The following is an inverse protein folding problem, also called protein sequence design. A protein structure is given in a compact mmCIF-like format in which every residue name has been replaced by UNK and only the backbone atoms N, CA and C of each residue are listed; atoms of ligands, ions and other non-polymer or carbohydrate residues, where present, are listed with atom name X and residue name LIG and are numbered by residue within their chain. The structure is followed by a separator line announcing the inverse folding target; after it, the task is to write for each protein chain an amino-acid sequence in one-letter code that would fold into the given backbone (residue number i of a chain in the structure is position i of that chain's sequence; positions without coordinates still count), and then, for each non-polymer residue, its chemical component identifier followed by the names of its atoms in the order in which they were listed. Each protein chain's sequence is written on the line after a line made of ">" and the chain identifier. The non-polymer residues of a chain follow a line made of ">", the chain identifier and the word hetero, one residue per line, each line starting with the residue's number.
data_IF_486153885231
#
_entry.id   IF_486153885231
#
_cell.length_a   1.000
_cell.length_b   1.000
_cell.length_c   1.000
_cell.angle_alpha   90.00
_cell.angle_beta   90.00
_cell.angle_gamma   90.00
#
_symmetry.space_group_name_H-M   'P 1'
#
loop_
_entity.id
_entity.type
_entity.pdbx_description
1 polymer ?
#
# COMPACT_ATOMS: atom_id res chain seq x y z
N UNK A 1 -0.68 -6.81 -25.04
CA UNK A 1 -2.12 -6.62 -24.24
C UNK A 1 -1.98 -6.39 -23.03
N UNK A 2 -3.12 -5.51 -22.67
CA UNK A 2 -2.79 -5.30 -21.46
C UNK A 2 -3.16 -6.10 -19.93
N UNK A 3 -2.10 -6.14 -19.41
CA UNK A 3 -2.22 -7.20 -18.14
C UNK A 3 -3.60 -6.41 -17.20
N UNK A 4 -4.33 -7.66 -16.97
CA UNK A 4 -5.60 -7.07 -15.60
C UNK A 4 -5.05 -6.72 -14.93
N UNK A 5 -5.92 -6.03 -13.54
CA UNK A 5 -5.55 -5.83 -12.29
C UNK A 5 -5.84 -6.82 -11.64
N UNK A 6 -5.01 -7.02 -10.24
CA UNK A 6 -5.27 -7.48 -9.21
C UNK A 6 -5.27 -6.74 -8.15
N UNK A 7 -5.99 -6.41 -7.40
CA UNK A 7 -6.09 -5.36 -6.24
C UNK A 7 -6.62 -6.06 -5.18
N UNK A 8 -5.69 -6.60 -3.63
CA UNK A 8 -5.51 -6.99 -2.73
C UNK A 8 -5.87 -5.90 -1.84
N UNK A 9 -7.01 -6.09 -0.89
CA UNK A 9 -7.47 -4.66 -0.09
C UNK A 9 -7.15 -5.71 1.58
N UNK A 10 -6.36 -5.82 2.27
CA UNK A 10 -6.20 -6.34 3.70
C UNK A 10 -6.37 -5.32 4.71
N UNK A 11 -6.95 -5.47 5.79
CA UNK A 11 -7.10 -4.84 6.91
C UNK A 11 -7.71 -5.84 7.84
N UNK A 12 -7.78 -5.18 9.52
CA UNK A 12 -8.49 -5.84 10.66
C UNK A 12 -9.50 -5.57 10.93
N UNK A 13 -10.83 -5.72 11.27
CA UNK A 13 -12.16 -5.64 11.04
C UNK A 13 -12.56 -4.37 11.63
N UNK A 14 -13.16 -3.28 11.02
CA UNK A 14 -13.56 -2.05 11.76
C UNK A 14 -12.80 -0.81 10.98
N UNK A 15 -11.63 -1.28 9.79
CA UNK A 15 -10.83 0.13 9.52
C UNK A 15 -11.57 0.75 9.11
N UNK A 16 -12.41 0.05 8.09
CA UNK A 16 -13.48 0.71 6.63
C UNK A 16 -12.70 0.37 4.89
N UNK A 17 -12.37 -0.85 5.29
CA UNK A 17 -11.81 -1.51 3.90
C UNK A 17 -12.91 -1.73 2.58
N UNK A 18 -13.85 -1.71 3.05
CA UNK A 18 -15.45 -1.98 2.13
C UNK A 18 -15.70 -0.80 1.51
N UNK A 19 -15.98 0.36 1.99
CA UNK A 19 -15.53 1.70 1.73
C UNK A 19 -14.56 2.37 0.82
N UNK A 20 -13.62 1.99 0.94
CA UNK A 20 -12.14 1.70 -0.03
C UNK A 20 -12.32 1.36 -1.05
N UNK A 21 -12.51 0.20 -1.19
CA UNK A 21 -12.53 -0.88 -2.42
C UNK A 21 -13.64 -0.31 -3.05
N UNK A 22 -14.71 -0.46 -2.86
CA UNK A 22 -16.04 0.31 -3.49
C UNK A 22 -15.31 1.24 -4.57
N UNK A 23 -14.79 2.43 -3.74
CA UNK A 23 -14.64 3.47 -4.65
C UNK A 23 -13.51 3.50 -5.34
N UNK A 24 -12.59 2.55 -5.01
CA UNK A 24 -11.30 2.11 -6.19
C UNK A 24 -12.05 1.46 -7.22
N UNK A 25 -12.62 0.03 -6.91
CA UNK A 25 -12.96 -0.27 -7.94
C UNK A 25 -13.97 0.63 -8.72
N UNK A 26 -14.55 1.01 -8.47
CA UNK A 26 -15.65 2.61 -9.39
C UNK A 26 -14.42 3.51 -9.71
N UNK A 27 -13.60 4.04 -9.20
CA UNK A 27 -12.95 4.72 -10.10
C UNK A 27 -11.66 4.18 -11.19
N UNK A 28 -10.68 2.82 -10.99
CA UNK A 28 -10.87 2.23 -12.09
C UNK A 28 -11.78 1.51 -13.20
N UNK A 29 -13.03 1.36 -12.78
CA UNK A 29 -14.16 0.94 -13.76
C UNK A 29 -13.67 -0.82 -13.78
N UNK A 30 -13.52 -1.41 -12.37
CA UNK A 30 -13.73 -2.77 -12.25
C UNK A 30 -14.64 -2.96 -11.49
N UNK A 31 -15.15 -4.21 -12.85
CA UNK A 31 -16.04 -4.49 -12.24
C UNK A 31 -16.52 -5.64 -11.34
N UNK A 32 -15.45 -6.47 -10.84
CA UNK A 32 -15.37 -8.00 -9.97
C UNK A 32 -15.26 -6.86 -8.76
N UNK A 33 -16.10 -7.01 -8.31
CA UNK A 33 -15.59 -6.51 -6.40
C UNK A 33 -15.59 -7.01 -5.50
N UNK A 34 -14.81 -8.21 -4.77
CA UNK A 34 -15.11 -9.19 -3.99
C UNK A 34 -14.75 -9.43 -2.45
N UNK A 35 -15.59 -9.74 -1.60
CA UNK A 35 -15.38 -10.08 -0.10
C UNK A 35 -15.03 -11.02 0.43
N UNK A 36 -13.67 -11.41 0.85
CA UNK A 36 -13.56 -12.50 1.10
C UNK A 36 -14.27 -13.40 2.43
N UNK A 37 -14.70 -12.44 3.32
CA UNK A 37 -16.27 -13.25 3.76
C UNK A 37 -16.94 -13.38 3.27
N UNK A 38 -17.38 -13.90 1.94
CA UNK A 38 -18.65 -14.41 1.36
C UNK A 38 -18.00 -15.45 0.89
N UNK A 39 -16.19 -15.56 0.41
CA UNK A 39 -15.56 -16.49 0.43
C UNK A 39 -15.60 -17.82 1.56
N UNK A 40 -15.17 -17.40 2.29
CA UNK A 40 -15.43 -18.02 3.76
C UNK A 40 -16.32 -18.31 3.69
N UNK A 41 -17.99 -17.49 3.95
CA UNK A 41 -19.13 -18.31 4.07
C UNK A 41 -19.49 -19.62 3.02
N UNK A 42 -19.17 -19.59 1.71
CA UNK A 42 -18.92 -21.10 0.75
C UNK A 42 -17.82 -22.15 1.74
N UNK A 43 -16.82 -21.40 2.16
CA UNK A 43 -15.71 -22.65 2.54
C UNK A 43 -16.37 -23.44 3.77
N UNK A 44 -17.05 -22.74 4.64
CA UNK A 44 -18.06 -22.75 5.49
C UNK A 44 -19.23 -24.07 5.57
N UNK A 45 -19.58 -23.86 4.48
CA UNK A 45 -20.50 -24.34 4.10
C UNK A 45 -19.90 -25.99 3.57
N UNK A 46 -18.79 -26.27 3.42
CA UNK A 46 -18.61 -27.26 2.80
C UNK A 46 -17.09 -28.27 4.20
N UNK A 47 -16.47 -27.17 5.15
CA UNK A 47 -15.95 -27.64 6.01
C UNK A 47 -16.32 -27.56 7.43
N UNK A 48 -17.30 -28.05 8.27
CA UNK A 48 -17.77 -28.20 9.50
C UNK A 48 -17.05 -28.09 10.61
N UNK A 49 -17.16 -27.46 11.36
CA UNK A 49 -16.64 -26.65 12.77
C UNK A 49 -15.93 -27.81 13.31
N UNK A 50 -16.21 -28.89 13.14
CA UNK A 50 -15.11 -30.38 14.13
C UNK A 50 -13.97 -30.10 13.49
N UNK A 51 -14.08 -29.98 12.05
CA UNK A 51 -12.52 -29.95 11.04
C UNK A 51 -12.09 -28.83 11.05
N UNK A 52 -12.58 -27.40 10.67
CA UNK A 52 -11.83 -26.23 10.92
C UNK A 52 -12.62 -25.26 11.82
N UNK A 53 -12.34 -25.71 13.38
CA UNK A 53 -13.09 -24.55 14.40
C UNK A 53 -12.96 -22.81 13.76
N UNK A 54 -11.44 -22.64 14.00
CA UNK A 54 -11.05 -21.57 13.50
C UNK A 54 -11.56 -20.88 12.38
N UNK A 55 -11.94 -21.39 11.26
CA UNK A 55 -13.10 -20.94 9.72
C UNK A 55 -14.35 -20.73 10.52
N UNK A 56 -14.97 -21.30 11.54
CA UNK A 56 -16.34 -20.87 12.25
C UNK A 56 -16.55 -19.93 13.45
N UNK A 57 -14.98 -19.31 13.55
CA UNK A 57 -14.95 -17.72 14.37
C UNK A 57 -14.94 -16.52 13.72
N UNK A 58 -14.76 -15.27 14.06
CA UNK A 58 -14.56 -14.47 13.98
C UNK A 58 -13.03 -13.99 13.72
N UNK A 59 -12.44 -13.25 13.15
CA UNK A 59 -11.02 -13.19 12.97
C UNK A 59 -10.13 -13.26 14.43
N UNK A 60 -10.86 -12.31 15.02
CA UNK A 60 -10.01 -11.80 16.25
C UNK A 60 -10.78 -12.67 17.94
N UNK A 61 -11.38 -13.89 17.61
CA UNK A 61 -11.75 -14.90 18.39
C UNK A 61 -11.03 -16.30 17.55
N UNK A 62 -10.83 -16.34 17.02
CA UNK A 62 -10.24 -17.37 16.26
C UNK A 62 -9.15 -18.21 17.01
N UNK A 63 -8.16 -17.66 17.80
CA UNK A 63 -7.14 -18.09 18.93
C UNK A 63 -7.85 -19.03 19.63
N UNK A 64 -8.93 -18.75 20.47
CA UNK A 64 -9.73 -19.68 21.14
C UNK A 64 -9.86 -20.94 21.09
N UNK A 65 -9.65 -21.37 19.18
CA UNK A 65 -9.82 -22.93 18.86
C UNK A 65 -8.76 -23.64 18.64
N UNK A 66 -7.29 -22.90 18.94
CA UNK A 66 -6.01 -23.39 19.50
C UNK A 66 -5.76 -24.29 20.65
N UNK A 67 -5.42 -25.52 20.66
CA UNK A 67 -5.54 -26.26 21.61
C UNK A 67 -4.16 -26.15 22.59
N UNK A 68 -3.14 -25.87 21.84
CA UNK A 68 -1.21 -26.14 22.14
C UNK A 68 -1.37 -24.53 22.46
N UNK A 69 -2.49 -24.23 23.23
CA UNK A 69 -1.75 -22.55 23.54
C UNK A 69 -0.82 -22.22 24.52
N UNK A 70 0.08 -23.53 25.28
CA UNK A 70 1.26 -23.46 25.80
C UNK A 70 2.42 -23.13 25.57
N UNK A 71 2.67 -23.73 23.90
CA UNK A 71 3.07 -23.58 22.85
C UNK A 71 3.68 -22.08 22.42
N UNK A 72 3.09 -21.14 22.66
CA UNK A 72 2.80 -19.69 22.60
C UNK A 72 3.55 -18.77 23.43
N UNK A 73 4.59 -18.35 23.28
CA UNK A 73 5.20 -17.41 24.25
C UNK A 73 4.56 -16.35 24.91
N UNK A 74 3.32 -15.81 24.09
CA UNK A 74 2.31 -14.72 24.92
C UNK A 74 1.19 -15.00 24.27
N UNK A 75 0.34 -13.81 24.85
CA UNK A 75 -1.17 -14.05 24.25
C UNK A 75 -1.50 -13.20 22.84
N UNK A 76 -0.44 -12.87 22.90
CA UNK A 76 -0.43 -12.07 21.70
C UNK A 76 0.08 -12.81 20.46
N UNK A 77 1.09 -13.48 20.61
CA UNK A 77 1.76 -14.69 19.69
C UNK A 77 0.01 -15.97 19.35
N UNK A 78 -0.15 -15.89 20.82
CA UNK A 78 -1.61 -16.94 19.90
C UNK A 78 -2.68 -16.56 19.68
N UNK A 79 -2.88 -14.77 19.65
CA UNK A 79 -3.67 -13.96 19.14
C UNK A 79 -3.21 -14.44 17.39
N UNK A 80 -2.55 -13.61 16.99
CA UNK A 80 -1.54 -13.48 15.65
C UNK A 80 -1.71 -15.02 14.87
N UNK A 81 -1.66 -16.17 15.65
CA UNK A 81 -1.55 -17.69 14.86
C UNK A 81 -3.05 -17.70 15.04
N UNK A 82 -3.86 -17.56 15.76
CA UNK A 82 -5.29 -18.29 15.34
C UNK A 82 -5.59 -17.41 14.29
N UNK A 83 -5.72 -15.94 13.89
CA UNK A 83 -6.13 -15.10 12.97
C UNK A 83 -5.32 -15.95 11.76
N UNK A 84 -3.69 -16.48 11.86
CA UNK A 84 -3.41 -16.94 10.26
C UNK A 84 -3.93 -18.30 10.60
N UNK A 85 -4.40 -18.50 11.62
CA UNK A 85 -5.36 -20.51 11.20
C UNK A 85 -6.29 -19.71 10.63
N UNK A 86 -6.91 -18.77 11.05
CA UNK A 86 -8.65 -18.67 10.28
C UNK A 86 -8.51 -17.95 8.73
N UNK A 87 -7.42 -17.43 8.81
CA UNK A 87 -7.17 -17.35 7.18
C UNK A 87 -6.39 -18.09 5.72
N UNK A 88 -6.30 -18.65 6.60
CA UNK A 88 -5.07 -20.38 5.95
C UNK A 88 -6.29 -20.92 5.21
N UNK A 89 -7.58 -21.63 5.80
CA UNK A 89 -8.21 -21.83 4.70
C UNK A 89 -9.47 -21.20 4.36
N UNK A 90 -8.76 -20.12 3.77
CA UNK A 90 -9.73 -19.57 2.96
C UNK A 90 -8.92 -19.12 1.86
N UNK A 91 -7.81 -18.52 1.74
CA UNK A 91 -6.32 -18.15 1.43
C UNK A 91 -6.57 -19.06 0.20
N UNK A 92 -6.69 -20.76 -0.06
CA UNK A 92 -6.72 -21.25 -1.36
C UNK A 92 -7.68 -20.83 -2.15
N UNK A 93 -8.77 -20.59 -1.41
CA UNK A 93 -10.38 -20.28 -2.68
C UNK A 93 -9.83 -18.82 -3.14
N UNK A 94 -9.12 -18.16 -2.51
CA UNK A 94 -9.10 -16.61 -2.98
C UNK A 94 -7.92 -16.61 -4.06
N UNK A 95 -6.80 -17.42 -3.76
CA UNK A 95 -5.89 -17.75 -5.22
C UNK A 95 -6.94 -18.45 -6.16
N UNK A 96 -7.37 -19.45 -6.11
CA UNK A 96 -8.79 -19.63 -7.68
C UNK A 96 -9.16 -18.44 -7.84
N UNK A 97 -9.79 -17.94 -7.43
CA UNK A 97 -10.66 -16.79 -7.59
C UNK A 97 -9.96 -15.43 -8.47
N UNK A 98 -8.47 -15.58 -7.88
CA UNK A 98 -7.35 -14.37 -8.73
C UNK A 98 -7.32 -15.28 -9.72
N UNK A 99 -6.33 -16.46 -9.69
CA UNK A 99 -6.18 -17.59 -11.14
C UNK A 99 -7.37 -17.29 -12.61
N UNK A 100 -8.91 -17.36 -12.02
CA UNK A 100 -9.59 -17.40 -12.97
C UNK A 100 -9.98 -16.21 -13.25
N UNK A 101 -9.89 -14.57 -12.35
CA UNK A 101 -10.06 -13.53 -12.80
C UNK A 101 -8.76 -13.37 -13.94
N UNK A 102 -7.21 -13.33 -13.44
CA UNK A 102 -6.23 -13.56 -14.78
C UNK A 102 -6.49 -14.40 -16.14
N UNK A 103 -6.74 -15.48 -16.00
CA UNK A 103 -7.15 -16.33 -16.88
C UNK A 103 -8.12 -15.65 -17.69
N UNK A 104 -9.21 -15.48 -17.30
CA UNK A 104 -10.55 -14.48 -18.18
C UNK A 104 -9.92 -12.78 -18.75
N UNK A 105 -8.39 -12.24 -17.98
CA UNK A 105 -7.84 -11.38 -18.39
C UNK A 105 -9.14 -10.29 -17.59
N UNK A 106 -9.87 -10.43 -16.38
CA UNK A 106 -10.70 -9.49 -16.23
C UNK A 106 -10.10 -8.83 -14.87
N UNK A 107 -9.90 -7.74 -14.39
CA UNK A 107 -9.43 -6.82 -13.26
C UNK A 107 -10.14 -7.53 -12.25
N UNK A 108 -10.16 -7.16 -11.18
CA UNK A 108 -10.92 -7.54 -9.68
C UNK A 108 -10.05 -6.80 -8.34
N UNK A 109 -10.73 -6.48 -8.02
CA UNK A 109 -10.62 -5.87 -6.41
C UNK A 109 -11.24 -7.30 -5.61
N UNK A 110 -10.09 -7.55 -4.62
CA UNK A 110 -10.52 -8.06 -3.40
C UNK A 110 -10.08 -7.40 -2.02
N UNK A 111 -11.16 -7.60 -1.01
CA UNK A 111 -11.29 -7.14 0.25
C UNK A 111 -11.57 -8.17 1.15
N UNK A 112 -10.65 -8.17 2.49
CA UNK A 112 -11.41 -9.00 3.40
C UNK A 112 -9.88 -8.80 4.54
N UNK A 113 -10.30 -9.50 5.65
CA UNK A 113 -9.64 -10.05 6.35
C UNK A 113 -8.41 -10.92 6.13
N UNK A 114 -8.95 -11.90 5.19
CA UNK A 114 -7.70 -13.24 5.23
C UNK A 114 -6.92 -13.12 4.17
N UNK A 115 -6.79 -11.60 4.15
CA UNK A 115 -5.66 -10.76 2.84
C UNK A 115 -4.44 -10.62 4.03
N UNK A 116 -3.71 -11.64 4.36
CA UNK A 116 -2.87 -11.27 5.37
C UNK A 116 -1.35 -11.49 4.44
N UNK A 117 -0.68 -9.95 4.51
CA UNK A 117 0.80 -10.91 4.00
C UNK A 117 1.69 -11.82 3.85
N UNK A 118 2.47 -12.26 3.27
CA UNK A 118 3.38 -13.62 3.15
C UNK A 118 1.93 -14.78 3.66
N UNK A 119 0.91 -14.88 3.45
CA UNK A 119 -0.21 -16.38 3.28
C UNK A 119 -0.56 -16.27 1.76
N UNK A 120 -0.57 -15.26 0.88
CA UNK A 120 -0.99 -15.22 -0.42
C UNK A 120 -0.02 -15.44 -1.11
N UNK A 121 0.26 -16.16 -2.12
CA UNK A 121 1.24 -16.46 -3.05
C UNK A 121 1.13 -15.86 -4.36
N UNK A 122 1.30 -14.57 -4.30
CA UNK A 122 0.94 -13.58 -4.95
C UNK A 122 1.95 -13.80 -6.79
N UNK A 123 3.42 -13.83 -6.49
CA UNK A 123 4.11 -14.12 -7.31
C UNK A 123 4.00 -15.00 -8.26
N UNK A 124 2.98 -16.00 -8.25
CA UNK A 124 2.60 -17.20 -9.24
C UNK A 124 1.48 -16.29 -9.84
N UNK A 125 1.33 -15.09 -10.15
CA UNK A 125 0.32 -13.93 -10.76
C UNK A 125 0.71 -12.56 -11.68
N UNK A 126 2.07 -12.49 -11.50
CA UNK A 126 3.31 -11.05 -11.52
C UNK A 126 3.23 -11.40 -12.67
N UNK A 127 3.54 -12.22 -13.68
CA UNK A 127 3.97 -12.41 -15.28
C UNK A 127 2.74 -12.16 -16.00
N UNK A 128 1.56 -12.31 -15.14
CA UNK A 128 0.03 -12.35 -16.03
C UNK A 128 -0.91 -11.31 -15.57
N UNK A 129 -0.21 -10.66 -14.78
CA UNK A 129 -1.09 -10.01 -13.82
C UNK A 129 -0.55 -8.34 -13.37
N UNK A 130 -1.21 -7.05 -13.30
CA UNK A 130 -0.46 -6.08 -12.42
C UNK A 130 -1.25 -6.19 -10.87
N UNK A 131 -0.38 -6.27 -9.95
CA UNK A 131 -1.15 -6.91 -8.58
C UNK A 131 -0.33 -6.11 -7.59
N UNK A 132 -1.29 -5.75 -7.69
CA UNK A 132 -0.89 -4.61 -6.35
C UNK A 132 -1.75 -4.97 -4.75
N UNK A 133 -1.16 -4.96 -3.27
CA UNK A 133 -1.46 -5.18 -2.40
C UNK A 133 -1.26 -4.71 -1.56
N UNK A 134 -2.48 -3.63 -0.98
CA UNK A 134 -2.12 -3.14 0.21
C UNK A 134 -3.05 -3.21 1.27
N UNK A 135 -1.91 -3.26 2.43
CA UNK A 135 -2.83 -2.92 4.26
C UNK A 135 -3.10 -1.79 4.54
N UNK A 136 -4.84 -1.53 4.70
CA UNK A 136 -5.28 -0.47 5.56
C UNK A 136 -5.21 -0.50 6.97
N UNK A 137 -4.70 0.46 7.74
CA UNK A 137 -4.40 0.76 8.88
C UNK A 137 -5.98 1.70 9.28
N UNK A 138 -5.82 2.03 10.47
CA UNK A 138 -6.35 3.28 11.36
C UNK A 138 -5.62 3.47 12.52
N UNK A 139 -5.44 5.20 13.26
CA UNK A 139 -5.47 4.81 14.24
C UNK A 139 -6.31 4.18 15.32
N UNK A 140 -5.95 4.34 16.38
CA UNK A 140 -6.54 3.45 17.62
C UNK A 140 -7.59 3.89 18.10
N UNK A 141 -7.90 5.09 18.01
CA UNK A 141 -9.36 5.51 18.71
C UNK A 141 -10.23 5.49 17.07
N UNK A 142 -9.29 6.28 16.03
CA UNK A 142 -10.29 5.70 14.74
C UNK A 142 -10.97 4.66 14.34
N UNK A 143 -9.98 3.25 14.84
CA UNK A 143 -10.42 2.15 14.35
C UNK A 143 -11.62 1.26 15.92
N UNK A 144 -11.40 1.98 16.89
CA UNK A 144 -12.42 1.66 17.90
C UNK A 144 -13.35 2.14 17.81
N UNK A 145 -13.72 3.32 17.28
CA UNK A 145 -15.33 3.80 16.88
C UNK A 145 -15.74 3.40 16.18
N UNK A 146 -14.91 3.02 14.87
CA UNK A 146 -15.58 2.50 13.65
C UNK A 146 -15.70 0.85 14.15
N UNK A 147 -15.46 0.21 15.14
CA UNK A 147 -15.74 -0.96 15.44
C UNK A 147 -16.55 -1.12 16.09
N UNK A 148 -16.99 -0.23 17.10
CA UNK A 148 -17.99 0.19 17.81
C UNK A 148 -19.41 0.06 16.74
N UNK A 149 -19.02 1.33 15.52
CA UNK A 149 -20.55 1.79 15.53
C UNK A 149 -20.98 0.53 14.51
N UNK A 150 -19.48 -0.45 13.60
CA UNK A 150 -20.16 -1.59 12.99
C UNK A 150 -20.77 -2.38 13.78
N UNK A 151 -20.27 -2.67 15.03
CA UNK A 151 -20.90 -4.05 16.33
C UNK A 151 -22.73 -3.02 16.27
N UNK A 152 -22.67 -2.08 16.71
CA UNK A 152 -24.02 -1.66 16.86
C UNK A 152 -25.12 -1.72 15.57
N UNK A 153 -24.49 -1.71 14.51
CA UNK A 153 -25.60 -1.33 13.15
C UNK A 153 -25.72 -3.37 12.92
N UNK A 154 -24.61 -4.01 13.53
CA UNK A 154 -25.20 -5.44 12.68
C UNK A 154 -26.07 -6.06 14.54
N UNK A 155 -26.60 -5.57 15.37
CA UNK A 155 -27.60 -5.98 16.66
C UNK A 155 -26.64 -7.43 17.36
N UNK A 156 -25.53 -7.36 16.80
CA UNK A 156 -24.85 -8.87 17.79
C UNK A 156 -24.79 -8.24 19.31
N UNK A 157 -24.80 -8.66 20.57
CA UNK A 157 -24.80 -8.11 21.59
C UNK A 157 -23.24 -8.13 22.24
N UNK A 158 -23.31 -7.18 23.25
CA UNK A 158 -22.27 -6.56 23.31
C UNK A 158 -21.22 -7.03 23.57
N UNK A 159 -20.88 -8.19 23.69
CA UNK A 159 -19.71 -8.98 23.58
C UNK A 159 -18.79 -9.32 22.21
N UNK A 160 -19.36 -9.01 21.11
CA UNK A 160 -18.34 -8.39 20.11
C UNK A 160 -17.13 -7.00 20.30
N UNK A 161 -17.85 -6.06 21.71
CA UNK A 161 -17.17 -5.18 21.96
C UNK A 161 -15.83 -5.43 22.82
N UNK A 162 -15.73 -6.81 23.79
CA UNK A 162 -14.50 -7.12 24.17
C UNK A 162 -13.48 -7.35 23.87
N UNK A 163 -13.51 -7.54 22.15
CA UNK A 163 -12.52 -8.44 21.47
C UNK A 163 -11.69 -7.01 20.58
N UNK A 164 -12.23 -5.86 21.08
CA UNK A 164 -11.19 -4.53 20.35
C UNK A 164 -9.63 -5.11 20.37
N UNK A 165 -9.38 -4.79 21.76
CA UNK A 165 -7.65 -5.86 22.19
C UNK A 165 -7.62 -6.18 20.89
N UNK A 166 -7.86 -7.97 21.29
CA UNK A 166 -7.24 -8.48 19.70
C UNK A 166 -7.34 -8.42 18.46
N UNK A 167 -8.54 -7.37 18.00
CA UNK A 167 -8.40 -6.92 16.72
C UNK A 167 -7.79 -6.07 16.58
N UNK A 168 -7.09 -4.84 17.55
CA UNK A 168 -5.69 -4.25 17.42
C UNK A 168 -4.77 -4.86 17.50
N UNK A 169 -4.56 -5.89 18.31
CA UNK A 169 -3.23 -7.18 17.83
C UNK A 169 -2.98 -7.42 16.48
N UNK A 170 -4.22 -7.99 16.23
CA UNK A 170 -4.46 -8.26 14.24
C UNK A 170 -3.85 -7.07 13.53
N UNK A 171 -4.69 -5.86 13.65
CA UNK A 171 -4.01 -4.90 13.17
C UNK A 171 -2.74 -4.24 13.30
N UNK A 172 -2.14 -4.65 13.77
CA UNK A 172 -0.42 -4.16 14.39
C UNK A 172 0.28 -5.63 13.84
N UNK A 173 0.11 -6.47 13.95
CA UNK A 173 0.14 -7.83 13.03
C UNK A 173 0.71 -7.32 11.53
N UNK A 174 -0.62 -7.01 11.45
CA UNK A 174 -0.72 -7.06 9.53
C UNK A 174 0.10 -5.70 8.93
N UNK A 175 0.30 -4.65 9.94
CA UNK A 175 1.55 -3.78 9.82
C UNK A 175 2.71 -4.44 9.77
N UNK A 176 2.99 -4.98 10.79
CA UNK A 176 4.45 -5.75 10.91
C UNK A 176 5.03 -6.25 9.56
N UNK A 177 3.67 -7.73 9.45
CA UNK A 177 3.96 -8.43 7.74
C UNK A 177 4.03 -7.60 6.94
N UNK A 178 3.31 -6.83 6.54
CA UNK A 178 3.16 -6.23 5.30
C UNK A 178 4.93 -5.13 5.15
N UNK A 179 4.88 -4.20 6.67
CA UNK A 179 6.49 -3.86 6.54
C UNK A 179 7.43 -4.38 5.97
N UNK A 180 7.37 -5.69 6.94
CA UNK A 180 8.61 -6.93 6.62
C UNK A 180 8.56 -7.36 5.16
N UNK A 181 7.48 -7.23 4.25
CA UNK A 181 7.90 -8.06 3.19
C UNK A 181 7.51 -6.72 1.77
N UNK A 182 7.71 -5.41 2.89
CA UNK A 182 7.48 -4.39 1.62
C UNK A 182 5.92 -4.20 1.00
N UNK A 183 4.94 -4.21 1.32
CA UNK A 183 3.88 -4.39 1.12
C UNK A 183 3.12 -3.09 1.38
N UNK A 184 3.04 -1.90 0.34
CA UNK A 184 2.53 -0.72 1.26
C UNK A 184 1.15 -0.61 2.22
N UNK A 185 1.46 0.18 3.15
CA UNK A 185 0.76 0.69 4.37
C UNK A 185 0.04 1.37 4.55
N UNK A 186 -1.20 1.95 4.23
CA UNK A 186 -2.14 3.25 4.22
C UNK A 186 -3.22 3.44 5.68
N UNK A 187 -2.94 4.46 5.72
CA UNK A 187 -3.57 5.06 6.89
C UNK A 187 -4.90 5.77 6.38
N UNK A 188 -6.00 4.86 6.89
CA UNK A 188 -7.66 5.14 6.28
C UNK A 188 -8.09 6.45 7.42
N UNK A 189 -7.55 7.41 7.89
CA UNK A 189 -7.96 8.41 7.89
C UNK A 189 -9.06 9.61 7.52
N UNK A 190 -8.63 10.04 6.14
CA UNK A 190 -9.35 10.53 5.13
C UNK A 190 -9.81 9.80 4.05
N UNK A 191 -11.16 9.53 3.31
CA UNK A 191 -11.46 8.36 2.63
C UNK A 191 -10.29 8.75 1.25
N UNK A 192 -10.33 10.37 1.01
CA UNK A 192 -10.28 10.71 -0.14
C UNK A 192 -8.45 10.58 -0.20
N UNK A 193 -7.77 11.12 0.40
CA UNK A 193 -6.37 10.70 0.48
C UNK A 193 -6.17 9.05 0.50
N UNK A 194 -6.94 8.82 1.51
CA UNK A 194 -6.61 7.01 0.84
C UNK A 194 -6.26 6.68 -0.66
N UNK A 195 -7.88 6.60 -0.80
CA UNK A 195 -7.41 7.00 -2.34
C UNK A 195 -7.18 7.11 -3.32
N UNK A 196 -6.39 8.24 -2.99
CA UNK A 196 -5.60 8.97 -3.64
C UNK A 196 -4.08 8.49 -3.57
N UNK A 197 -3.63 7.85 -2.59
CA UNK A 197 -2.31 7.26 -2.24
C UNK A 197 -2.53 5.81 -2.61
N UNK A 198 -3.90 4.67 -2.52
CA UNK A 198 -3.46 3.78 -3.27
C UNK A 198 -3.44 3.91 -4.82
N UNK A 199 -4.08 5.17 -5.69
CA UNK A 199 -3.80 4.92 -6.90
C UNK A 199 -2.61 5.74 -7.54
N UNK A 200 -1.80 6.19 -6.54
CA UNK A 200 -0.14 6.24 -7.08
C UNK A 200 0.61 5.28 -7.30
N UNK A 201 0.20 4.11 -6.15
CA UNK A 201 0.68 3.14 -6.46
C UNK A 201 0.23 1.91 -7.73
N UNK A 202 -1.36 2.32 -8.10
CA UNK A 202 -1.85 1.46 -8.61
C UNK A 202 -1.64 2.03 -10.72
N UNK A 203 -1.94 3.66 -10.11
CA UNK A 203 -1.47 4.19 -12.23
C UNK A 203 0.13 4.01 -12.19
N UNK A 204 -0.06 3.50 -13.56
CA UNK A 204 0.92 4.07 -13.84
C UNK A 204 1.39 5.12 -14.78
N UNK A 205 0.22 6.41 -14.54
CA UNK A 205 0.32 7.64 -14.89
C UNK A 205 1.56 8.58 -14.53
N UNK A 206 2.59 8.39 -15.34
CA UNK A 206 4.00 8.53 -15.23
C UNK A 206 4.37 9.26 -16.47
N UNK A 207 5.22 10.11 -15.95
CA UNK A 207 6.60 10.90 -17.22
C UNK A 207 7.41 11.22 -16.55
N UNK A 208 8.78 10.62 -17.51
CA UNK A 208 10.40 11.04 -17.29
C UNK A 208 9.98 12.49 -17.68
N UNK A 209 10.50 13.88 -16.15
CA UNK A 209 10.39 14.63 -15.85
C UNK A 209 11.85 14.99 -16.16
N UNK A 210 12.79 16.12 -16.63
CA UNK A 210 13.71 16.87 -16.47
C UNK A 210 13.91 17.82 -15.56
N UNK A 211 14.78 18.36 -14.19
CA UNK A 211 14.93 19.42 -13.84
C UNK A 211 16.44 19.47 -13.56
N UNK A 212 15.97 21.02 -13.24
CA UNK A 212 16.98 21.53 -13.32
C UNK A 212 17.51 22.28 -11.60
N UNK A 213 18.01 22.42 -10.72
CA UNK A 213 18.04 23.28 -9.48
C UNK A 213 18.61 22.71 -8.62
N UNK A 214 19.60 23.73 -7.90
CA UNK A 214 20.37 22.70 -7.20
C UNK A 214 20.00 22.08 -6.05
N UNK A 215 20.39 21.53 -4.88
CA UNK A 215 19.97 20.68 -3.84
C UNK A 215 18.85 21.54 -2.29
N UNK A 216 19.19 23.08 -2.61
CA UNK A 216 18.22 24.43 -1.96
C UNK A 216 17.04 23.64 -2.55
N UNK A 217 16.67 23.12 -3.42
CA UNK A 217 15.49 23.06 -3.63
C UNK A 217 14.80 22.10 -4.05
N UNK A 218 15.52 21.06 -3.34
CA UNK A 218 14.57 19.71 -3.02
C UNK A 218 13.38 19.40 -2.81
N UNK A 219 13.45 20.48 -1.61
CA UNK A 219 12.47 19.97 -0.22
C UNK A 219 11.14 20.88 -1.53
N UNK A 220 11.14 22.21 -1.96
CA UNK A 220 10.31 22.60 -3.24
C UNK A 220 9.82 21.96 -4.12
N UNK A 221 10.57 20.84 -4.61
CA UNK A 221 9.92 19.97 -5.76
C UNK A 221 9.40 18.93 -5.33
N UNK A 222 9.77 18.63 -3.75
CA UNK A 222 9.06 17.29 -3.40
C UNK A 222 7.53 17.83 -2.61
N UNK A 223 7.12 19.25 -2.04
CA UNK A 223 6.19 19.84 -1.71
C UNK A 223 5.44 19.40 -2.91
N UNK A 224 5.57 20.31 -4.56
CA UNK A 224 5.36 20.25 -5.58
C UNK A 224 4.25 18.96 -5.92
N UNK A 225 5.39 17.97 -6.02
CA UNK A 225 4.88 16.59 -6.31
C UNK A 225 4.06 15.92 -5.57
N UNK A 226 4.46 15.96 -4.45
CA UNK A 226 3.13 15.61 -3.22
C UNK A 226 1.87 16.02 -2.68
N UNK A 227 2.05 17.37 -3.18
CA UNK A 227 0.50 18.68 -3.20
C UNK A 227 -0.12 17.76 -4.02
N UNK A 228 -0.19 17.69 -5.24
CA UNK A 228 -0.76 16.71 -6.34
C UNK A 228 -1.29 14.86 -6.16
N UNK A 229 -0.69 14.62 -4.90
CA UNK A 229 -0.04 13.40 -4.50
C UNK A 229 0.72 12.40 -5.82
N UNK A 230 1.58 13.45 -6.11
CA UNK A 230 2.82 12.76 -6.89
C UNK A 230 3.65 12.25 -6.24
N UNK A 231 4.74 10.99 -6.75
CA UNK A 231 5.98 10.25 -6.22
C UNK A 231 7.11 9.92 -7.16
N UNK A 232 8.53 10.28 -6.92
CA UNK A 232 9.47 9.54 -7.55
C UNK A 232 9.52 8.18 -7.13
N UNK A 233 9.94 7.48 -8.33
CA UNK A 233 10.76 6.33 -7.76
C UNK A 233 11.82 5.69 -8.19
N UNK A 234 12.61 7.64 -8.68
CA UNK A 234 14.43 7.11 -8.94
C UNK A 234 14.47 8.35 -9.17
N UNK A 235 15.76 9.09 -9.42
CA UNK A 235 16.61 10.21 -9.63
C UNK A 235 17.78 9.70 -10.31
N UNK A 236 18.30 10.30 -11.65
CA UNK A 236 19.08 9.63 -12.81
C UNK A 236 20.23 11.56 -12.78
N UNK A 237 20.83 11.02 -12.76
CA UNK A 237 22.24 12.26 -12.99
C UNK A 237 22.97 11.83 -13.99
N UNK A 238 22.97 13.11 -14.87
CA UNK A 238 23.51 13.10 -16.32
C UNK A 238 25.04 13.84 -16.02
N UNK A 239 25.93 12.51 -15.55
CA UNK A 239 27.26 13.67 -15.52
C UNK A 239 28.15 13.79 -17.05
N UNK A 240 28.60 14.41 -17.32
CA UNK A 240 29.50 15.14 -19.06
C UNK A 240 30.13 13.92 -18.87
N UNK A 241 30.34 13.42 -20.24
CA UNK A 241 31.10 11.79 -20.69
C UNK A 241 31.07 10.56 -20.09
N UNK A 242 29.98 10.44 -19.68
CA UNK A 242 29.04 8.91 -19.16
C UNK A 242 27.93 8.81 -20.16
N UNK A 243 28.76 7.38 -20.50
CA UNK A 243 27.17 6.82 -21.42
C UNK A 243 25.62 6.83 -20.75
N UNK A 244 25.67 6.44 -19.28
CA UNK A 244 24.38 6.03 -18.51
C UNK A 244 24.59 7.28 -17.68
N UNK A 245 23.02 7.65 -17.36
CA UNK A 245 22.99 8.52 -15.91
C UNK A 245 23.29 7.08 -15.25
N UNK A 246 23.90 8.57 -13.98
CA UNK A 246 23.80 7.49 -12.52
C UNK A 246 21.97 7.31 -11.83
N UNK A 247 21.43 6.33 -11.83
CA UNK A 247 20.58 6.52 -11.32
C UNK A 247 20.08 5.73 -9.69
N UNK A 248 19.41 6.12 -8.94
CA UNK A 248 19.31 6.04 -7.66
C UNK A 248 17.82 5.48 -7.38
N UNK A 249 17.44 5.15 -6.69
CA UNK A 249 16.00 4.06 -6.51
C UNK A 249 15.68 4.96 -5.35
N UNK A 250 14.80 5.89 -5.05
CA UNK A 250 13.98 6.11 -4.07
C UNK A 250 12.85 5.66 -3.42
N UNK A 251 12.52 5.35 -2.46
CA UNK A 251 11.59 4.69 -1.39
C UNK A 251 10.86 5.23 -0.53
N UNK A 252 9.67 5.37 -0.16
CA UNK A 252 9.50 6.52 0.62
C UNK A 252 9.35 7.67 0.38
N UNK A 253 9.29 8.34 -0.51
CA UNK A 253 9.26 9.96 -0.96
C UNK A 253 7.92 10.33 -0.25
N UNK A 254 6.59 9.87 -0.73
CA UNK A 254 5.42 10.57 -0.14
C UNK A 254 5.38 10.08 1.34
N UNK A 255 6.62 10.10 1.88
CA UNK A 255 6.44 10.05 3.44
C UNK A 255 7.04 11.03 4.00
N UNK A 256 6.09 11.95 4.62
CA UNK A 256 6.35 13.25 5.53
C UNK A 256 7.78 12.79 6.19
N UNK A 257 7.58 11.87 7.58
CA UNK A 257 8.22 11.89 8.53
C UNK A 257 9.49 11.06 8.09
N UNK A 258 9.55 10.70 7.09
CA UNK A 258 10.83 9.49 6.69
C UNK A 258 11.81 11.02 6.12
N UNK A 259 10.71 11.90 4.67
CA UNK A 259 11.33 12.97 4.18
C UNK A 259 11.81 13.74 5.16
N UNK A 260 11.22 14.00 6.15
CA UNK A 260 11.59 15.49 6.63
C UNK A 260 13.06 15.19 7.34
N UNK A 261 13.20 13.69 8.08
CA UNK A 261 14.26 13.03 8.45
C UNK A 261 15.56 12.88 7.35
N UNK A 262 15.14 12.71 6.19
CA UNK A 262 15.90 13.03 5.39
C UNK A 262 16.58 14.56 4.91
N UNK A 263 15.56 15.41 5.12
CA UNK A 263 15.92 16.85 4.88
C UNK A 263 16.95 17.36 6.01
N UNK A 264 15.98 17.04 7.18
CA UNK A 264 16.71 17.41 8.35
C UNK A 264 18.38 17.33 8.35
N UNK A 265 18.88 15.34 7.41
CA UNK A 265 19.87 14.90 7.62
C UNK A 265 20.83 15.40 6.39
N UNK A 266 20.39 16.01 5.92
CA UNK A 266 20.54 16.59 4.60
C UNK A 266 21.69 18.62 5.26
N UNK A 267 20.72 18.84 6.12
CA UNK A 267 20.85 20.33 6.67
C UNK A 267 22.16 19.92 7.71
N UNK A 268 21.89 19.23 8.28
CA UNK A 268 22.45 18.87 9.84
C UNK A 268 23.78 17.76 9.80
N UNK A 269 24.44 16.89 8.62
CA UNK A 269 25.44 15.86 8.28
C UNK A 269 26.39 16.82 7.42
N UNK A 270 27.38 17.52 7.40
CA UNK A 270 28.54 17.85 6.72
C UNK A 270 28.20 17.37 5.25
N UNK A 271 29.14 16.27 5.59
CA UNK A 271 29.55 14.67 4.74
C UNK A 271 28.80 14.41 3.67
N UNK A 272 27.21 14.05 4.30
CA UNK A 272 26.01 13.52 3.35
C UNK A 272 25.88 14.64 2.11
N UNK A 273 25.83 15.79 2.73
CA UNK A 273 24.97 17.03 1.93
C UNK A 273 26.49 17.55 1.11
N UNK A 274 27.80 17.47 1.27
CA UNK A 274 28.85 17.70 0.68
C UNK A 274 28.88 16.44 -0.66
N UNK A 275 28.44 15.34 0.20
CA UNK A 275 28.74 14.42 -1.36
C UNK A 275 27.47 14.39 -2.15
N UNK A 276 26.16 15.10 -1.91
CA UNK A 276 25.02 15.25 -2.62
C UNK A 276 24.95 16.60 -3.27
N UNK A 277 25.93 17.29 -2.90
CA UNK A 277 26.11 18.73 -3.52
C UNK A 277 26.95 18.55 -4.83
N UNK A 278 27.96 17.78 -4.37
CA UNK A 278 29.22 17.20 -5.78
C UNK A 278 28.57 16.82 -6.78
N UNK A 279 27.50 15.68 -6.13
CA UNK A 279 26.71 14.69 -7.30
C UNK A 279 25.66 15.97 -8.14
N UNK A 280 24.91 16.77 -7.74
CA UNK A 280 24.54 17.88 -8.17
C UNK A 280 25.36 18.62 -9.21
N UNK A 281 26.56 19.35 -8.63
CA UNK A 281 27.17 19.66 -9.43
C UNK A 281 28.13 19.39 -10.84
N UNK A 282 28.33 18.33 -10.37
CA UNK A 282 28.93 17.33 -11.59
C UNK A 282 28.16 17.16 -12.75
N UNK A 283 26.45 16.88 -12.37
CA UNK A 283 25.40 16.93 -13.34
C UNK A 283 24.87 18.55 -13.65
N UNK A 284 25.68 19.28 -14.04
CA UNK A 284 24.95 20.77 -13.81
C UNK A 284 23.89 20.83 -12.87
N UNK A 285 23.38 20.22 -12.47
CA UNK A 285 22.15 20.63 -12.03
C UNK A 285 21.11 19.78 -12.38
N UNK A 286 21.25 19.27 -13.51
CA UNK A 286 20.34 18.60 -14.10
C UNK A 286 19.91 17.13 -13.84
N UNK A 287 18.87 16.56 -13.70
CA UNK A 287 18.48 15.19 -13.02
C UNK A 287 16.93 15.61 -13.75
N UNK A 288 16.80 13.54 -13.71
CA UNK A 288 15.29 13.47 -14.10
C UNK A 288 15.00 12.36 -13.23
N UNK A 289 13.38 12.47 -12.91
CA UNK A 289 12.60 11.70 -12.15
C UNK A 289 11.10 10.58 -12.93
N UNK A 290 10.68 9.75 -12.87
CA UNK A 290 9.96 9.18 -13.26
C UNK A 290 9.14 9.62 -12.54
N UNK A 291 8.17 10.74 -12.09
CA UNK A 291 6.83 11.34 -11.39
C UNK A 291 5.70 10.63 -12.03
N UNK A 292 4.79 9.87 -10.89
CA UNK A 292 4.04 9.02 -10.69
C UNK A 292 2.90 9.84 -9.97
N UNK A 293 1.94 9.80 -10.80
CA UNK A 293 0.29 10.55 -10.38
C UNK A 293 -0.88 9.74 -10.15
N UNK A 294 -1.41 9.93 -9.43
CA UNK A 294 -2.85 9.10 -8.69
C UNK A 294 -3.63 9.59 -10.28
N UNK A 295 -3.81 10.14 -11.56
CA UNK A 295 -3.96 10.49 -12.39
C UNK A 295 -3.62 11.94 -12.97
N UNK A 296 -3.96 11.55 -14.34
CA UNK A 296 -4.09 12.54 -15.19
C UNK A 296 -3.39 14.40 -15.25
N UNK A 297 -4.83 14.72 -14.81
CA UNK A 297 -4.83 15.90 -14.12
C UNK A 297 -4.27 15.91 -12.99
N UNK A 298 -3.57 15.29 -12.17
CA UNK A 298 -2.57 15.95 -10.99
C UNK A 298 -1.48 15.86 -11.83
N UNK A 299 -1.03 14.77 -12.53
CA UNK A 299 0.02 14.61 -13.29
C UNK A 299 0.52 16.01 -13.99
N UNK A 300 -0.83 16.47 -14.87
CA UNK A 300 -0.93 18.22 -15.35
C UNK A 300 -0.41 18.98 -14.29
N UNK A 301 -0.72 18.97 -13.63
CA UNK A 301 -1.03 20.27 -12.47
C UNK A 301 0.42 20.59 -11.99
N UNK A 302 0.98 18.77 -11.32
CA UNK A 302 2.68 18.73 -11.02
C UNK A 302 3.53 19.47 -12.05
N UNK A 303 3.11 19.22 -13.03
CA UNK A 303 4.04 19.17 -14.15
C UNK A 303 3.92 20.98 -14.79
N UNK A 304 2.96 21.55 -14.66
CA UNK A 304 2.27 23.40 -15.03
C UNK A 304 3.05 24.01 -13.48
N UNK A 305 3.21 23.30 -12.28
CA UNK A 305 3.51 23.62 -10.80
C UNK A 305 5.43 23.96 -11.16
N UNK A 306 6.19 22.79 -11.15
CA UNK A 306 7.15 22.77 -11.87
C UNK A 306 7.49 23.95 -12.71
N UNK A 307 6.84 23.72 -13.93
CA UNK A 307 7.34 25.27 -14.55
C UNK A 307 6.99 26.22 -14.47
N UNK A 308 6.15 26.69 -13.76
CA UNK A 308 5.99 27.85 -13.26
C UNK A 308 7.18 28.32 -11.71
N UNK A 309 7.32 27.28 -11.62
CA UNK A 309 8.36 27.47 -10.07
C UNK A 309 10.18 27.35 -10.84
N UNK A 310 10.15 27.25 -12.42
CA UNK A 310 11.46 27.23 -12.86
C UNK A 310 11.78 26.21 -13.28
N UNK A 311 11.86 24.59 -12.29
CA UNK A 311 12.40 23.83 -11.93
C UNK A 311 12.49 23.06 -12.91
N UNK A 312 11.26 22.78 -14.14
CA UNK A 312 11.36 21.88 -15.32
C UNK A 312 12.61 22.85 -16.79
N UNK A 313 13.52 21.60 -16.72
CA UNK A 313 14.01 21.54 -18.01
C UNK A 313 13.94 20.86 -18.92
N UNK A 314 14.20 21.35 -20.17
CA UNK A 314 13.64 20.81 -21.82
C UNK A 314 15.20 19.79 -22.03
N UNK A 315 14.46 18.55 -22.21
CA UNK A 315 15.46 17.28 -22.87
C UNK A 315 16.69 17.92 -23.82
N UNK A 316 16.05 18.61 -24.81
CA UNK A 316 16.67 19.14 -26.03
C UNK A 316 18.18 19.94 -25.39
N UNK A 317 17.81 20.25 -23.67
CA UNK A 317 19.02 20.84 -23.76
C UNK A 317 20.35 20.28 -23.22
N UNK A 318 20.03 18.76 -22.61
CA UNK A 318 21.06 17.56 -22.25
C UNK A 318 22.25 17.79 -23.35
N UNK A 319 22.91 18.35 -23.16
CA UNK A 319 24.32 18.04 -23.98
C UNK A 319 24.83 16.48 -23.59
N UNK A 320 24.71 15.32 -24.40
CA UNK A 320 25.45 14.13 -24.63
C UNK A 320 26.69 14.49 -24.98
#
# INVERSE_FOLDING_TARGET
>A
MMKPYVILIGSASGVGKSTIAAEISKKLNIKYLIETDFIREIVRGVIGSDYAPALHKSSYDAYTTLRDTFNFESETKLIEAGFEEHASFVIPAIEKVISRSVKDKDSIVIEGVHLIPGLINTKQFEDLANIYFFILTADEQQHKERFIQRAMAIKRGGAQLDYFKENRIINDDLIQKANMLSIPVINNNNKDDTIKKMLQYINEVSQLVYLKHSIDDIDKEREIITKYGGRITDISYYIPNFKEPLTRIVTNYDDNENADNFIDTIEHESQQKESLETLYKLSNNIHSHHIYAPDKNSLDNIIRELKEQGLLYDKKNIKN
#
